data_IF_107152353346
#
_entry.id   IF_107152353346
#
_cell.length_a   1.000
_cell.length_b   1.000
_cell.length_c   1.000
_cell.angle_alpha   90.00
_cell.angle_beta   90.00
_cell.angle_gamma   90.00
#
_symmetry.space_group_name_H-M   'P 1'
#
loop_
_entity.id
_entity.type
_entity.pdbx_description
1 polymer ?
#
# COMPACT_ATOMS: atom_id res chain seq x y z
N UNK A 1 -0.56 -6.43 11.01
CA UNK A 1 -0.84 -5.35 9.93
C UNK A 1 -0.18 -5.85 7.42
N UNK A 2 -0.53 -5.67 6.89
CA UNK A 2 -0.67 -5.98 5.46
C UNK A 2 -0.58 -4.90 5.10
N UNK A 3 0.45 -4.37 4.07
CA UNK A 3 1.00 -3.19 3.79
C UNK A 3 0.70 -3.63 1.92
N UNK A 4 0.35 -2.28 1.17
CA UNK A 4 -0.29 -2.56 -0.21
C UNK A 4 0.27 -1.48 -0.62
N UNK A 5 1.26 -1.96 -1.63
CA UNK A 5 1.40 -1.06 -2.74
C UNK A 5 0.97 -0.59 -3.61
N UNK A 6 0.63 -0.20 -4.50
CA UNK A 6 -0.57 -0.12 -5.67
C UNK A 6 0.52 0.68 -6.66
N UNK A 7 0.23 1.16 -8.05
CA UNK A 7 1.14 1.53 -9.19
C UNK A 7 0.05 2.39 -9.63
N UNK A 8 -0.86 1.77 -9.99
CA UNK A 8 -2.13 2.70 -10.66
C UNK A 8 -3.21 3.49 -9.66
N UNK A 9 -3.86 4.63 -10.10
CA UNK A 9 -4.97 4.81 -9.47
C UNK A 9 -6.68 3.94 -9.63
N UNK A 10 -6.27 3.17 -10.47
CA UNK A 10 -7.16 2.34 -10.71
C UNK A 10 -7.34 0.82 -10.04
N UNK A 11 -6.03 0.99 -9.33
CA UNK A 11 -5.78 -0.38 -8.37
C UNK A 11 -6.50 -0.07 -7.21
N UNK A 12 -5.83 1.33 -6.74
CA UNK A 12 -6.13 1.63 -5.06
C UNK A 12 -7.38 1.48 -5.46
N UNK A 13 -8.35 2.22 -6.10
CA UNK A 13 -9.69 2.27 -5.83
C UNK A 13 -10.06 1.19 -5.78
N UNK A 14 -10.09 0.14 -6.40
CA UNK A 14 -10.43 -1.30 -5.96
C UNK A 14 -9.76 -1.89 -4.60
N UNK A 15 -9.12 -1.50 -4.09
CA UNK A 15 -8.96 -2.08 -3.33
C UNK A 15 -9.26 -0.99 -1.84
N UNK A 16 -9.30 0.22 -2.52
CA UNK A 16 -9.90 1.27 -1.58
C UNK A 16 -11.16 0.59 -1.14
N UNK A 17 -12.47 -0.02 -2.00
CA UNK A 17 -13.69 -0.19 -1.53
C UNK A 17 -14.00 -1.67 -0.98
N UNK A 18 -12.56 -2.56 -0.35
CA UNK A 18 -12.59 -3.17 0.19
C UNK A 18 -12.59 -3.16 1.64
N UNK A 19 -11.71 -1.79 1.92
CA UNK A 19 -11.57 -1.69 3.30
C UNK A 19 -12.90 -0.87 3.96
N UNK A 20 -12.68 -1.50 5.46
CA UNK A 20 -13.14 -0.67 6.42
C UNK A 20 -12.99 -0.03 7.17
N UNK A 21 -13.50 1.20 7.79
CA UNK A 21 -12.81 1.84 9.32
C UNK A 21 -11.64 2.65 8.39
N UNK A 22 -12.06 3.11 7.09
CA UNK A 22 -11.02 3.98 6.85
C UNK A 22 -10.35 4.96 7.55
N UNK A 23 -8.97 5.22 7.29
CA UNK A 23 -8.42 6.44 7.67
C UNK A 23 -6.96 6.57 7.06
N UNK A 24 -7.45 8.09 6.49
CA UNK A 24 -6.32 8.25 5.42
C UNK A 24 -5.07 9.50 6.45
N UNK A 25 -3.68 8.89 5.99
CA UNK A 25 -2.50 9.86 7.32
C UNK A 25 -1.82 10.29 6.04
N UNK A 26 -0.61 10.73 5.82
CA UNK A 26 0.30 11.63 4.67
C UNK A 26 1.86 11.38 5.44
N UNK A 27 2.66 11.16 5.02
CA UNK A 27 4.02 11.22 5.68
C UNK A 27 5.06 11.51 4.54
N UNK A 28 5.45 12.60 4.19
CA UNK A 28 6.47 13.06 3.17
C UNK A 28 6.15 12.76 1.83
N UNK A 29 4.57 13.68 2.16
CA UNK A 29 3.87 13.34 0.48
C UNK A 29 3.30 11.99 -0.12
N UNK A 30 3.46 11.14 0.58
CA UNK A 30 2.91 9.66 0.86
C UNK A 30 1.46 9.35 1.35
N UNK A 31 0.82 9.06 0.52
CA UNK A 31 -0.72 9.37 0.93
C UNK A 31 -1.11 7.67 1.59
N UNK A 32 -1.23 7.59 2.64
CA UNK A 32 -1.38 5.96 3.28
C UNK A 32 -2.68 5.92 3.71
N UNK A 33 -3.61 4.92 3.80
CA UNK A 33 -5.18 4.58 3.61
C UNK A 33 -4.84 3.00 4.57
N UNK A 34 -4.94 3.67 5.76
CA UNK A 34 -5.51 2.52 6.63
C UNK A 34 -6.61 2.32 6.54
N UNK A 35 -7.17 0.96 7.02
CA UNK A 35 -7.98 0.18 7.15
C UNK A 35 -8.68 -1.36 7.67
N UNK A 36 -9.30 -2.26 7.37
CA UNK A 36 -9.27 -3.29 7.84
C UNK A 36 -10.16 -4.44 6.39
N UNK A 37 -9.81 -5.05 6.15
CA UNK A 37 -10.37 -6.16 5.29
C UNK A 37 -10.54 -7.47 6.22
N UNK A 38 -12.11 -8.07 6.25
CA UNK A 38 -11.95 -9.62 7.01
C UNK A 38 -11.42 -9.32 8.62
N UNK A 39 -11.17 -8.42 9.19
CA UNK A 39 -10.40 -8.00 10.56
C UNK A 39 -9.01 -8.05 10.51
N UNK A 40 -8.83 -7.84 9.40
CA UNK A 40 -7.24 -7.56 9.10
C UNK A 40 -7.09 -6.27 8.91
N UNK A 41 -5.77 -5.83 9.82
CA UNK A 41 -5.44 -4.69 9.58
C UNK A 41 -4.64 -4.39 7.97
N UNK A 42 -4.97 -3.37 7.35
CA UNK A 42 -4.09 -3.26 5.82
C UNK A 42 -4.01 -1.82 5.75
N UNK A 43 -2.86 -1.28 5.21
CA UNK A 43 -2.23 0.03 4.71
C UNK A 43 -2.23 -0.10 3.04
N UNK A 44 -2.89 0.96 3.03
CA UNK A 44 -2.84 0.97 1.13
C UNK A 44 -2.08 2.37 0.66
N UNK A 45 -0.70 2.02 0.09
CA UNK A 45 0.09 3.46 -1.04
C UNK A 45 -0.25 3.19 -2.12
N UNK A 46 -0.60 4.80 -3.01
CA UNK A 46 -0.51 4.31 -3.97
C UNK A 46 0.89 4.91 -4.68
N UNK A 47 1.93 4.48 -4.79
CA UNK A 47 3.09 4.93 -5.65
C UNK A 47 3.09 5.75 -6.55
N UNK A 48 2.30 5.90 -7.34
CA UNK A 48 2.75 6.11 -8.83
C UNK A 48 3.37 5.26 -9.91
N UNK A 49 4.23 5.86 -11.11
CA UNK A 49 4.63 5.29 -11.73
C UNK A 49 6.33 5.28 -11.76
N UNK A 50 6.72 4.61 -11.06
CA UNK A 50 8.70 4.82 -11.11
C UNK A 50 8.72 4.10 -9.88
N UNK A 51 10.02 3.02 -10.07
CA UNK A 51 10.96 2.64 -8.76
C UNK A 51 10.87 3.22 -7.90
N UNK A 52 11.95 4.67 -8.03
CA UNK A 52 12.37 5.11 -6.99
C UNK A 52 11.16 5.75 -6.14
N UNK A 53 9.95 5.96 -6.78
CA UNK A 53 8.80 6.37 -5.64
C UNK A 53 8.41 5.25 -4.94
N UNK A 54 8.31 3.89 -5.64
CA UNK A 54 7.71 3.03 -4.75
C UNK A 54 8.83 2.32 -3.59
N UNK A 55 9.93 2.60 -3.80
CA UNK A 55 11.21 2.70 -2.93
C UNK A 55 11.15 3.32 -1.61
N UNK A 56 10.48 4.99 -2.01
CA UNK A 56 10.91 5.41 -0.87
C UNK A 56 9.50 5.44 -0.39
N UNK A 57 8.53 4.98 -1.00
CA UNK A 57 7.10 4.78 -0.36
C UNK A 57 6.93 3.32 0.67
N UNK A 58 7.76 2.79 0.24
CA UNK A 58 7.93 1.29 0.91
C UNK A 58 8.77 1.48 2.24
N UNK A 59 9.60 2.74 2.59
CA UNK A 59 10.46 2.80 3.20
C UNK A 59 9.41 3.32 4.45
N UNK A 60 8.43 4.59 3.48
CA UNK A 60 7.99 5.31 4.92
C UNK A 60 6.29 4.21 5.20
N UNK A 61 6.05 3.58 4.89
CA UNK A 61 5.18 2.50 4.83
C UNK A 61 5.70 1.51 6.03
N UNK A 62 6.89 0.87 5.88
CA UNK A 62 7.92 0.23 7.35
C UNK A 62 8.43 1.32 8.50
N UNK A 63 8.15 2.19 8.32
CA UNK A 63 8.95 2.94 9.44
C UNK A 63 8.20 3.69 10.41
N UNK A 64 6.33 3.75 9.39
CA UNK A 64 4.99 3.66 10.65
C UNK A 64 4.73 3.49 11.04
N UNK A 65 4.55 2.11 9.64
CA UNK A 65 3.36 1.04 10.13
C UNK A 65 3.62 -0.54 10.46
N UNK A 66 5.43 -0.75 9.93
CA UNK A 66 6.04 -1.76 10.45
C UNK A 66 5.04 -3.39 10.36
N UNK A 67 4.72 -3.25 8.40
CA UNK A 67 3.65 -4.40 7.74
C UNK A 67 4.15 -5.53 8.42
N UNK A 68 3.59 -6.84 8.67
CA UNK A 68 4.49 -8.17 8.47
C UNK A 68 4.58 -8.59 7.04
N UNK A 69 3.82 -7.79 6.03
CA UNK A 69 3.88 -8.00 4.73
C UNK A 69 4.17 -7.26 4.02
N UNK A 70 4.30 -7.60 2.60
CA UNK A 70 3.89 -6.10 2.05
C UNK A 70 3.77 -6.55 0.21
N UNK A 71 2.80 -6.37 0.34
CA UNK A 71 2.24 -7.00 -1.52
C UNK A 71 2.35 -5.57 -2.33
N UNK A 72 2.93 -5.73 -3.63
CA UNK A 72 3.20 -4.52 -4.51
C UNK A 72 2.52 -5.09 -5.88
N UNK A 73 1.66 -4.39 -5.98
CA UNK A 73 1.24 -4.90 -7.82
C UNK A 73 1.97 -4.17 -8.76
N UNK A 74 2.52 -4.69 -9.73
CA UNK A 74 3.40 -4.35 -10.98
C UNK A 74 2.57 -3.76 -11.80
N UNK A 75 3.26 -2.82 -12.92
CA UNK A 75 2.41 -2.07 -13.53
C UNK A 75 1.73 -3.16 -14.85
N UNK A 76 2.63 -3.66 -15.31
CA UNK A 76 2.59 -5.09 -16.10
C UNK A 76 1.60 -5.75 -15.64
N UNK A 77 0.56 -5.71 -15.45
CA UNK A 77 -0.39 -6.30 -14.76
C UNK A 77 -0.31 -7.74 -13.98
N UNK A 78 0.80 -8.19 -13.72
CA UNK A 78 0.05 -9.52 -12.60
C UNK A 78 1.36 -10.05 -11.69
N UNK A 79 2.30 -8.70 -11.74
CA UNK A 79 3.47 -9.05 -10.90
C UNK A 79 3.26 -8.83 -9.14
N UNK A 80 3.30 -9.93 -8.67
CA UNK A 80 2.86 -9.27 -7.37
C UNK A 80 4.17 -9.51 -6.43
N UNK A 81 4.62 -8.89 -5.81
CA UNK A 81 5.89 -9.20 -5.05
C UNK A 81 5.70 -8.90 -3.55
N UNK A 82 6.04 -9.90 -2.56
CA UNK A 82 5.45 -10.11 -1.33
C UNK A 82 7.09 -10.25 -0.53
N UNK A 83 6.97 -8.57 0.52
CA UNK A 83 8.16 -9.06 1.23
C UNK A 83 7.54 -9.39 2.81
N UNK A 84 8.34 -10.26 3.07
CA UNK A 84 8.11 -10.75 4.68
C UNK A 84 9.33 -10.04 4.92
N UNK A 85 8.89 -9.39 6.75
CA UNK A 85 9.79 -8.58 7.59
C UNK A 85 9.62 -9.50 8.93
#
# INVERSE_FOLDING_TARGET
MIGIIVAMKVEFQLFEALLVDKKEEVYRGFHFLCGKVQDKSVVLMQSGIGKVCAAAGTVEMIEHYAPDYILNTGVAGLHLLIFNF
#
